data_IF_133087116015
#
_entry.id   IF_133087116015
#
_cell.length_a   1.000
_cell.length_b   1.000
_cell.length_c   1.000
_cell.angle_alpha   90.00
_cell.angle_beta   90.00
_cell.angle_gamma   90.00
#
_symmetry.space_group_name_H-M   'P 1'
#
loop_
_entity.id
_entity.type
_entity.pdbx_description
1 polymer ?
#
# COMPACT_ATOMS: atom_id res chain seq x y z
N UNK A 1 10.43 12.56 -14.45
CA UNK A 1 10.18 11.42 -13.81
C UNK A 1 9.38 10.32 -14.92
N UNK A 2 8.17 9.94 -14.93
CA UNK A 2 7.10 9.24 -15.46
C UNK A 2 7.70 9.05 -17.21
N UNK A 3 8.04 10.08 -17.89
CA UNK A 3 8.21 9.66 -19.28
C UNK A 3 9.88 9.18 -19.35
N UNK A 4 10.34 9.31 -18.43
CA UNK A 4 11.63 8.40 -18.44
C UNK A 4 12.20 6.87 -17.68
N UNK A 5 10.96 6.75 -16.54
CA UNK A 5 10.82 5.51 -15.82
C UNK A 5 9.81 4.38 -17.04
N UNK A 6 9.58 5.16 -18.13
CA UNK A 6 8.53 4.59 -19.59
C UNK A 6 9.61 4.07 -20.45
N UNK A 7 10.39 4.46 -20.97
CA UNK A 7 11.22 4.62 -21.70
C UNK A 7 11.49 2.82 -22.24
N UNK A 8 11.48 2.02 -21.02
CA UNK A 8 11.52 0.22 -21.62
C UNK A 8 10.43 -0.16 -21.35
N UNK A 9 9.28 1.00 -21.70
CA UNK A 9 7.51 -0.09 -21.29
C UNK A 9 7.60 -0.22 -20.08
N UNK A 10 8.33 -0.25 -19.26
CA UNK A 10 7.31 -0.22 -17.60
C UNK A 10 6.45 0.55 -17.33
N UNK A 11 5.63 0.12 -16.25
CA UNK A 11 4.48 1.28 -15.93
C UNK A 11 5.01 1.88 -14.58
N UNK A 12 4.50 3.36 -14.60
CA UNK A 12 5.12 3.55 -13.39
C UNK A 12 3.55 4.22 -12.20
N UNK A 13 3.73 3.79 -10.97
CA UNK A 13 2.54 3.90 -10.12
C UNK A 13 3.14 4.87 -8.34
N UNK A 14 2.50 5.98 -8.32
CA UNK A 14 2.67 7.07 -7.61
C UNK A 14 2.14 6.47 -6.55
N UNK A 15 2.57 6.73 -4.91
CA UNK A 15 1.98 6.30 -4.03
C UNK A 15 1.32 7.50 -3.90
N UNK A 16 0.33 8.02 -3.30
CA UNK A 16 -0.21 9.40 -2.65
C UNK A 16 -0.64 9.54 -0.96
N UNK A 17 0.25 10.11 -0.44
CA UNK A 17 -0.09 10.33 0.98
C UNK A 17 -0.21 11.15 1.60
N UNK A 18 -0.75 11.25 2.86
CA UNK A 18 -1.27 12.58 4.03
C UNK A 18 -0.63 12.14 5.10
N UNK A 19 0.55 12.82 5.55
CA UNK A 19 0.85 12.44 6.81
C UNK A 19 -0.28 12.52 8.17
N UNK A 20 -0.78 13.29 8.66
CA UNK A 20 -1.70 13.21 9.29
C UNK A 20 -1.30 14.14 10.66
N UNK A 21 -1.72 13.44 12.25
CA UNK A 21 -0.68 13.94 13.22
C UNK A 21 0.83 13.32 12.77
N UNK A 22 1.12 12.30 11.86
CA UNK A 22 2.68 12.29 12.07
C UNK A 22 3.40 13.51 11.32
N UNK A 23 2.98 14.32 10.87
CA UNK A 23 3.56 15.73 9.92
C UNK A 23 4.49 16.27 11.57
N UNK A 24 5.72 16.61 11.05
CA UNK A 24 6.70 16.77 12.17
C UNK A 24 6.16 18.54 12.01
N UNK A 25 6.96 18.96 13.64
CA UNK A 25 5.93 20.01 13.65
C UNK A 25 6.97 21.22 13.35
N UNK A 26 8.35 21.25 12.99
CA UNK A 26 8.70 22.12 11.86
C UNK A 26 8.46 22.46 10.09
N UNK A 27 7.49 21.33 9.98
CA UNK A 27 6.42 21.65 8.44
C UNK A 27 5.42 22.19 9.07
N UNK A 28 4.86 21.20 9.83
CA UNK A 28 3.09 22.20 10.37
C UNK A 28 2.95 22.03 11.89
N UNK A 29 3.12 23.14 12.51
CA UNK A 29 2.82 22.92 14.34
C UNK A 29 1.23 22.65 14.28
N UNK A 30 0.08 22.70 13.41
CA UNK A 30 -0.84 22.19 13.59
C UNK A 30 -1.54 21.79 12.39
N UNK A 31 -1.08 20.33 12.44
CA UNK A 31 -1.14 19.48 11.01
C UNK A 31 -2.73 18.97 11.20
N UNK A 32 -3.56 18.98 10.34
CA UNK A 32 -5.30 18.35 10.11
C UNK A 32 -4.85 16.82 10.67
N UNK A 33 -5.92 16.21 11.42
CA UNK A 33 -5.77 14.84 11.74
C UNK A 33 -7.44 14.21 12.51
N UNK A 34 -7.48 13.15 12.45
CA UNK A 34 -8.85 12.58 12.62
C UNK A 34 -9.69 13.07 13.63
N UNK A 35 -8.91 13.09 14.71
CA UNK A 35 -8.64 13.96 16.45
C UNK A 35 -7.83 13.88 16.84
N UNK A 36 -7.63 15.01 17.61
CA UNK A 36 -6.79 15.80 18.75
C UNK A 36 -5.65 15.17 19.50
N UNK A 37 -5.27 13.62 19.22
CA UNK A 37 -4.48 12.98 19.75
C UNK A 37 -3.24 12.76 19.07
N UNK A 38 -2.41 13.39 19.92
CA UNK A 38 -0.74 13.89 19.74
C UNK A 38 0.00 12.69 19.64
N UNK A 39 0.66 12.33 18.09
CA UNK A 39 0.99 11.07 18.18
C UNK A 39 2.56 11.27 18.96
N UNK A 40 2.87 10.69 19.82
CA UNK A 40 3.72 10.31 20.73
C UNK A 40 5.19 9.55 20.32
N UNK A 41 6.05 9.75 19.53
CA UNK A 41 7.11 9.52 18.97
C UNK A 41 8.19 9.31 18.95
N UNK A 42 9.48 8.63 19.70
CA UNK A 42 10.51 9.07 19.70
C UNK A 42 11.69 9.62 18.69
N UNK A 43 11.38 9.63 17.73
CA UNK A 43 12.16 9.33 16.18
C UNK A 43 11.43 10.74 15.10
N UNK A 44 10.34 11.35 15.86
CA UNK A 44 9.37 12.59 15.10
C UNK A 44 8.46 13.29 16.31
N UNK A 45 8.71 14.52 16.03
CA UNK A 45 8.47 15.69 16.86
C UNK A 45 7.05 15.99 16.23
N UNK A 46 6.13 15.22 16.30
CA UNK A 46 4.89 15.52 15.87
C UNK A 46 4.45 17.12 16.06
N UNK A 47 3.49 17.96 14.90
CA UNK A 47 2.72 19.19 15.60
C UNK A 47 1.66 18.75 16.15
N UNK A 48 0.63 19.45 17.05
CA UNK A 48 -0.38 19.08 17.52
C UNK A 48 -1.23 19.34 16.84
N UNK A 49 -1.99 18.24 16.63
CA UNK A 49 -3.35 17.36 15.35
C UNK A 49 -4.57 18.05 15.84
N UNK A 50 -5.10 19.15 15.03
CA UNK A 50 -6.48 19.82 14.48
C UNK A 50 -7.29 18.48 14.05
N UNK A 51 -8.36 18.00 14.92
CA UNK A 51 -9.30 17.59 14.37
C UNK A 51 -9.90 17.86 13.52
N UNK A 52 -9.99 17.27 11.78
CA UNK A 52 -10.90 17.33 11.08
C UNK A 52 -12.31 17.86 11.23
N UNK A 53 -13.10 18.62 10.80
CA UNK A 53 -14.71 18.31 10.78
C UNK A 53 -15.37 17.43 9.66
N UNK A 54 -16.22 17.38 10.01
CA UNK A 54 -16.66 16.43 9.09
C UNK A 54 -17.16 16.80 7.62
N UNK A 55 -17.42 18.09 7.30
CA UNK A 55 -17.21 19.13 6.12
C UNK A 55 -15.68 18.50 5.41
N UNK A 56 -14.74 19.33 6.70
CA UNK A 56 -13.36 19.05 6.14
C UNK A 56 -12.89 17.30 5.71
N UNK A 57 -13.28 16.52 6.25
CA UNK A 57 -12.82 15.30 5.77
C UNK A 57 -13.05 15.23 4.08
N UNK A 58 -14.84 15.81 3.27
CA UNK A 58 -14.91 15.80 2.16
C UNK A 58 -13.45 16.66 1.20
N UNK A 59 -13.92 17.78 2.16
CA UNK A 59 -12.84 19.26 1.28
C UNK A 59 -11.02 19.24 1.35
N UNK A 60 -10.61 18.08 2.83
CA UNK A 60 -9.26 18.30 3.24
C UNK A 60 -8.54 16.93 2.73
N UNK A 61 -9.12 15.73 2.25
CA UNK A 61 -8.81 14.51 2.62
C UNK A 61 -9.40 13.98 1.01
N UNK A 62 -10.89 13.79 1.03
CA UNK A 62 -11.25 13.09 -0.53
C UNK A 62 -10.98 13.63 -1.49
N UNK A 63 -11.41 15.25 -1.69
CA UNK A 63 -11.21 16.17 -2.72
C UNK A 63 -9.68 15.79 -3.54
N UNK A 64 -8.84 15.97 -2.13
CA UNK A 64 -6.98 16.05 -2.08
C UNK A 64 -6.61 15.10 -3.09
N UNK A 65 -7.09 13.46 -2.03
CA UNK A 65 -6.53 12.83 -2.98
C UNK A 65 -6.99 12.58 -4.51
N UNK A 66 -8.19 12.74 -4.73
CA UNK A 66 -8.61 12.90 -6.21
C UNK A 66 -7.89 14.24 -7.01
N UNK A 67 -7.50 15.42 -6.38
CA UNK A 67 -7.07 16.24 -7.35
C UNK A 67 -5.16 15.25 -7.11
N UNK A 68 -4.93 15.11 -6.53
CA UNK A 68 -3.66 14.29 -6.88
C UNK A 68 -3.50 13.45 -7.74
N UNK A 69 -4.33 12.24 -7.31
CA UNK A 69 -4.62 11.60 -8.65
C UNK A 69 -4.88 12.06 -10.04
N UNK A 70 -5.56 12.44 -10.43
CA UNK A 70 -5.82 13.67 -11.41
C UNK A 70 -4.57 14.30 -11.88
N UNK A 71 -3.64 14.78 -11.09
CA UNK A 71 -2.45 15.17 -11.06
C UNK A 71 -1.47 14.64 -11.89
N UNK A 72 -1.00 13.46 -11.14
CA UNK A 72 -0.16 12.57 -11.51
C UNK A 72 -0.75 11.82 -12.61
N UNK A 73 -2.02 11.43 -12.89
CA UNK A 73 -2.27 11.11 -14.60
C UNK A 73 -2.20 12.49 -15.18
N UNK A 74 -1.78 13.24 -15.03
CA UNK A 74 -1.61 14.05 -16.39
C UNK A 74 -0.30 14.57 -16.93
N UNK A 75 0.11 14.45 -15.44
CA UNK A 75 1.63 14.28 -15.13
C UNK A 75 2.82 12.60 -16.19
N UNK A 76 1.11 12.25 -16.56
CA UNK A 76 2.08 10.70 -17.07
C UNK A 76 2.41 9.49 -16.86
N UNK A 77 1.95 9.45 -15.05
CA UNK A 77 1.83 8.36 -14.68
C UNK A 77 0.55 7.15 -14.58
N UNK A 78 0.75 5.85 -14.63
CA UNK A 78 0.60 4.80 -14.92
C UNK A 78 -0.88 4.52 -14.16
N UNK A 79 -0.81 4.97 -12.95
CA UNK A 79 -1.73 4.43 -11.72
C UNK A 79 -1.05 5.77 -10.75
N UNK A 80 -1.94 5.47 -9.61
CA UNK A 80 -2.01 5.63 -8.22
C UNK A 80 -1.87 4.64 -6.60
N UNK A 81 -1.21 4.56 -6.10
CA UNK A 81 -1.44 3.67 -4.69
C UNK A 81 -2.26 4.70 -3.73
N UNK A 82 -2.99 4.39 -3.06
CA UNK A 82 -3.35 5.15 -2.23
C UNK A 82 -2.71 4.41 -0.34
N UNK A 83 -2.03 5.40 0.05
CA UNK A 83 -1.44 4.97 1.41
C UNK A 83 -2.04 4.72 2.53
N UNK A 84 -2.50 4.08 3.32
CA UNK A 84 -3.71 4.03 4.05
C UNK A 84 -2.70 2.78 5.37
N UNK A 85 -1.76 3.09 5.29
CA UNK A 85 -1.04 2.20 6.07
C UNK A 85 -0.07 3.04 6.99
N UNK A 86 1.07 2.31 7.76
CA UNK A 86 2.19 2.86 8.42
C UNK A 86 1.69 4.17 9.71
N UNK A 87 0.38 4.11 9.93
CA UNK A 87 0.17 5.04 10.90
C UNK A 87 -0.42 6.50 10.30
N UNK A 88 -0.48 6.81 8.73
CA UNK A 88 -1.01 7.99 8.00
C UNK A 88 -1.97 8.21 8.12
N UNK A 89 -2.67 9.54 7.99
CA UNK A 89 -3.81 9.90 8.10
C UNK A 89 -4.96 8.65 7.67
N UNK A 90 -4.79 8.29 6.72
CA UNK A 90 -5.97 7.19 6.07
C UNK A 90 -6.03 6.21 7.34
N UNK A 91 -4.47 5.35 7.80
CA UNK A 91 -4.58 4.85 8.86
C UNK A 91 -5.21 4.90 10.02
N UNK A 92 -4.95 6.65 10.68
CA UNK A 92 -5.56 7.02 11.77
C UNK A 92 -7.22 6.50 11.63
N UNK A 93 -7.43 6.80 10.50
CA UNK A 93 -9.33 6.88 10.77
C UNK A 93 -9.52 5.18 10.83
N UNK A 94 -8.77 4.61 10.35
CA UNK A 94 -8.82 2.85 10.48
C UNK A 94 -8.71 2.34 11.88
N UNK A 95 -7.78 3.12 12.37
CA UNK A 95 -7.66 2.74 14.19
C UNK A 95 -8.33 3.34 15.37
N UNK A 96 -8.97 2.39 15.64
CA UNK A 96 -9.82 2.82 17.29
C UNK A 96 -9.04 3.72 18.16
N UNK A 97 -7.64 3.59 18.19
CA UNK A 97 -6.41 4.54 19.01
C UNK A 97 -6.26 5.49 18.90
N UNK A 98 -6.49 6.21 17.48
CA UNK A 98 -6.29 7.25 16.73
C UNK A 98 -7.82 8.19 16.30
N UNK A 99 -8.67 7.29 15.61
CA UNK A 99 -9.91 8.14 15.74
C UNK A 99 -10.74 7.75 16.92
N UNK A 100 -11.19 9.27 17.49
CA UNK A 100 -12.03 9.19 18.28
C UNK A 100 -13.32 9.92 18.03
N UNK A 101 -13.81 9.94 17.04
CA UNK A 101 -14.98 10.81 16.23
C UNK A 101 -16.28 10.22 16.67
N UNK A 102 -17.09 10.87 16.66
CA UNK A 102 -18.80 9.66 17.17
C UNK A 102 -19.58 10.47 15.89
N UNK A 103 -18.94 10.83 14.68
CA UNK A 103 -19.41 10.92 13.63
C UNK A 103 -19.91 9.89 12.57
N UNK A 104 -19.90 10.34 11.26
CA UNK A 104 -20.19 9.17 10.50
C UNK A 104 -18.71 8.53 9.87
N UNK A 105 -18.09 9.51 10.29
CA UNK A 105 -16.47 8.53 10.03
C UNK A 105 -15.71 7.83 11.19
N UNK A 106 -16.18 7.58 12.50
CA UNK A 106 -15.80 7.31 13.35
C UNK A 106 -17.16 6.18 13.99
N UNK A 107 -16.23 5.75 15.69
CA UNK A 107 -17.40 5.01 16.01
C UNK A 107 -16.50 3.43 15.68
N UNK A 108 -17.80 3.08 14.78
CA UNK A 108 -17.83 1.15 13.80
C UNK A 108 -16.64 1.41 13.46
N UNK A 109 -16.06 0.24 12.75
CA UNK A 109 -15.28 -0.55 11.36
C UNK A 109 -15.38 0.16 10.47
N UNK A 110 -16.90 0.10 9.86
CA UNK A 110 -17.30 1.03 8.83
C UNK A 110 -17.15 1.94 8.34
N UNK A 111 -17.57 2.71 9.90
CA UNK A 111 -17.29 4.80 9.43
C UNK A 111 -16.33 4.97 9.44
N UNK A 112 -15.07 3.78 10.11
CA UNK A 112 -13.89 4.37 9.68
C UNK A 112 -13.29 4.30 8.80
N UNK A 113 -13.56 3.33 7.81
CA UNK A 113 -13.01 2.98 6.53
C UNK A 113 -14.14 3.86 5.60
N UNK A 114 -14.98 4.47 6.32
CA UNK A 114 -15.82 5.10 5.14
C UNK A 114 -15.14 5.88 4.51
N UNK A 115 -14.45 6.53 5.17
CA UNK A 115 -13.72 7.91 4.12
C UNK A 115 -12.56 7.17 2.97
N UNK A 116 -11.97 5.93 3.47
CA UNK A 116 -11.40 5.34 2.02
C UNK A 116 -12.16 4.95 0.81
N UNK A 117 -13.59 4.04 1.42
CA UNK A 117 -14.39 4.08 0.20
C UNK A 117 -14.53 5.07 -0.19
N UNK A 118 -14.96 6.63 0.21
CA UNK A 118 -15.54 7.82 -0.53
C UNK A 118 -14.66 8.39 -1.25
N UNK A 119 -12.92 8.19 -1.14
CA UNK A 119 -11.88 8.13 -2.13
C UNK A 119 -12.05 7.62 -3.15
N UNK A 120 -11.83 6.18 -2.19
CA UNK A 120 -12.17 5.21 -4.09
C UNK A 120 -13.43 5.43 -5.10
N UNK A 121 -14.35 5.85 -4.28
CA UNK A 121 -15.34 5.89 -5.02
C UNK A 121 -15.24 7.20 -6.17
N UNK A 122 -14.59 8.49 -5.46
CA UNK A 122 -14.54 9.51 -6.44
C UNK A 122 -12.99 8.87 -7.37
N UNK A 123 -12.09 8.43 -6.85
CA UNK A 123 -11.39 8.24 -7.92
C UNK A 123 -11.57 7.21 -8.94
N UNK A 124 -12.56 6.73 -8.74
CA UNK A 124 -12.56 5.24 -9.65
C UNK A 124 -14.66 4.84 -9.64
N UNK A 125 -14.95 5.28 -10.45
CA UNK A 125 -16.15 4.00 -11.07
C UNK A 125 -15.62 2.80 -11.35
N UNK A 126 -16.23 1.89 -11.15
CA UNK A 126 -15.60 0.38 -12.13
C UNK A 126 -15.78 1.11 -13.35
N UNK A 127 -16.48 1.87 -14.24
CA UNK A 127 -16.89 2.88 -15.59
C UNK A 127 -15.38 3.06 -15.87
N UNK A 128 -14.70 3.72 -14.75
CA UNK A 128 -13.49 4.65 -15.62
C UNK A 128 -12.02 3.71 -15.48
N UNK A 129 -11.92 2.51 -14.41
CA UNK A 129 -11.28 1.42 -14.87
C UNK A 129 -11.50 1.02 -15.57
N UNK A 130 -12.61 0.69 -16.26
CA UNK A 130 -12.68 -0.19 -17.52
C UNK A 130 -12.52 0.53 -18.39
N UNK A 131 -12.63 1.76 -18.46
CA UNK A 131 -12.68 2.57 -19.78
C UNK A 131 -11.25 3.12 -19.86
N UNK A 132 -9.96 2.51 -18.57
CA UNK A 132 -8.73 2.88 -18.48
C UNK A 132 -8.04 1.74 -19.19
N UNK A 133 -8.74 0.33 -18.76
CA UNK A 133 -7.97 -0.95 -19.30
C UNK A 133 -8.41 -0.79 -21.14
N UNK A 134 -10.06 -0.59 -21.20
CA UNK A 134 -10.06 -0.74 -22.97
C UNK A 134 -9.19 0.30 -23.56
N UNK A 135 -9.19 1.45 -23.10
CA UNK A 135 -8.36 2.20 -23.90
C UNK A 135 -6.67 2.36 -24.40
N UNK A 136 -6.00 0.80 -23.27
CA UNK A 136 -5.05 0.60 -23.99
C UNK A 136 -4.16 1.58 -23.03
N UNK A 137 -4.76 2.43 -22.40
CA UNK A 137 -3.85 3.72 -21.49
C UNK A 137 -2.93 2.82 -19.99
N UNK A 138 -3.42 1.44 -19.70
CA UNK A 138 -2.87 0.68 -18.74
C UNK A 138 -3.33 -0.53 -18.77
N UNK A 139 -2.46 -1.39 -18.13
CA UNK A 139 -2.75 -2.72 -18.50
C UNK A 139 -3.43 -3.54 -17.09
N UNK A 140 -3.72 -3.10 -15.80
CA UNK A 140 -3.58 -3.40 -14.12
C UNK A 140 -3.81 -1.84 -13.44
N UNK A 141 -4.25 -2.58 -12.47
CA UNK A 141 -4.71 -1.30 -11.20
C UNK A 141 -4.85 -1.81 -9.78
N UNK A 142 -3.60 -1.52 -9.11
CA UNK A 142 -3.40 -2.31 -7.34
C UNK A 142 -3.94 -1.68 -6.08
N UNK A 143 -4.25 -2.78 -5.52
CA UNK A 143 -5.08 -2.97 -4.15
C UNK A 143 -3.56 -3.56 -3.31
N UNK A 144 -2.71 -1.84 -3.41
CA UNK A 144 -1.33 -2.17 -2.22
C UNK A 144 -0.78 -3.78 -1.93
N UNK A 145 -0.53 -3.72 -0.95
CA UNK A 145 0.14 -5.36 -0.41
C UNK A 145 -0.27 -6.85 -0.74
N UNK A 146 -1.74 -6.77 -0.64
CA UNK A 146 -2.36 -8.27 -1.45
C UNK A 146 -2.09 -8.58 -2.59
N UNK A 147 -2.11 -7.08 -3.42
CA UNK A 147 -1.56 -7.57 -5.13
C UNK A 147 -0.64 -8.06 -5.31
N UNK A 148 0.82 -7.93 -4.09
CA UNK A 148 1.57 -8.57 -4.01
C UNK A 148 1.90 -9.97 -4.33
N UNK A 149 0.98 -10.58 -3.40
CA UNK A 149 0.14 -12.22 -2.90
C UNK A 149 -0.59 -12.73 -4.28
N UNK A 150 -1.78 -11.95 -4.56
CA UNK A 150 -2.62 -11.87 -5.39
C UNK A 150 -3.03 -10.91 -6.36
N UNK A 151 -2.40 -11.28 -7.70
CA UNK A 151 -2.65 -9.67 -8.50
C UNK A 151 -3.99 -9.57 -8.88
N UNK A 152 -4.59 -10.90 -9.21
CA UNK A 152 -6.01 -10.83 -9.41
C UNK A 152 -7.71 -10.76 -8.48
N UNK A 153 -6.70 -10.52 -7.51
CA UNK A 153 -7.73 -10.17 -6.36
C UNK A 153 -8.60 -9.30 -6.36
N UNK A 154 -8.71 -7.71 -7.25
CA UNK A 154 -9.24 -6.62 -7.65
C UNK A 154 -10.53 -7.92 -8.22
N UNK A 155 -10.41 -8.27 -9.86
CA UNK A 155 -11.39 -8.97 -10.04
C UNK A 155 -12.17 -10.09 -9.56
N UNK A 156 -11.82 -11.10 -8.61
CA UNK A 156 -11.92 -11.80 -7.96
C UNK A 156 -12.98 -11.45 -6.57
N UNK A 157 -12.96 -10.32 -6.19
CA UNK A 157 -13.63 -9.21 -5.47
C UNK A 157 -14.79 -8.97 -6.06
N UNK A 158 -14.81 -8.01 -7.61
CA UNK A 158 -15.50 -7.69 -8.25
C UNK A 158 -16.75 -8.48 -8.65
N UNK A 159 -15.85 -10.03 -8.81
CA UNK A 159 -16.95 -11.28 -9.57
C UNK A 159 -17.67 -11.65 -8.27
N UNK A 160 -17.78 -11.27 -6.97
CA UNK A 160 -18.63 -11.66 -5.65
C UNK A 160 -17.81 -12.85 -5.69
N UNK A 161 -16.77 -13.27 -5.59
CA UNK A 161 -16.04 -14.66 -5.44
C UNK A 161 -15.00 -14.76 -4.38
N UNK A 162 -14.22 -14.10 -3.82
CA UNK A 162 -13.87 -13.63 -2.52
C UNK A 162 -14.47 -11.87 -1.78
N UNK A 163 -14.18 -12.06 0.02
CA UNK A 163 -14.61 -10.96 0.56
C UNK A 163 -12.99 -10.37 1.50
N UNK A 164 -12.08 -11.29 0.80
CA UNK A 164 -10.65 -10.42 1.32
C UNK A 164 -9.78 -11.12 0.69
N UNK A 165 -8.23 -11.11 0.45
CA UNK A 165 -7.09 -11.45 0.01
C UNK A 165 -6.72 -12.33 1.31
N UNK A 166 -6.21 -13.23 0.53
CA UNK A 166 -5.79 -14.88 1.32
C UNK A 166 -4.88 -13.93 2.79
N UNK A 167 -4.82 -14.91 4.01
CA UNK A 167 -4.45 -15.25 4.98
C UNK A 167 -2.93 -15.66 5.13
N UNK A 168 -2.22 -14.71 5.02
CA UNK A 168 -0.97 -15.02 4.48
C UNK A 168 -0.18 -15.35 6.19
N UNK A 169 0.34 -16.05 6.16
CA UNK A 169 0.63 -16.89 7.59
C UNK A 169 2.20 -16.76 8.29
N UNK A 170 2.12 -15.07 7.74
CA UNK A 170 3.76 -14.25 8.37
C UNK A 170 2.58 -13.04 9.52
N UNK A 171 3.83 -12.71 10.23
CA UNK A 171 3.39 -11.70 11.28
C UNK A 171 2.80 -10.47 10.09
N UNK A 172 1.58 -9.99 10.36
CA UNK A 172 1.13 -9.00 9.43
C UNK A 172 1.76 -7.82 10.29
N UNK A 173 1.68 -7.31 11.67
CA UNK A 173 2.14 -6.39 12.35
C UNK A 173 3.53 -6.14 12.15
N UNK A 174 4.51 -7.42 11.70
CA UNK A 174 6.40 -6.83 11.59
C UNK A 174 5.95 -6.13 9.70
N UNK A 175 5.86 -5.04 9.85
CA UNK A 175 6.43 -4.12 8.70
C UNK A 175 8.01 -4.56 8.23
N UNK A 176 9.18 -5.22 8.66
CA UNK A 176 10.36 -5.48 8.23
C UNK A 176 9.77 -7.09 7.29
N UNK A 177 9.08 -7.54 8.22
CA UNK A 177 8.89 -8.78 7.59
C UNK A 177 7.97 -9.01 6.05
N UNK A 178 7.30 -8.02 6.34
CA UNK A 178 5.60 -8.07 4.76
C UNK A 178 6.37 -7.14 3.90
N UNK A 179 7.46 -6.53 4.28
CA UNK A 179 8.28 -5.46 3.56
C UNK A 179 9.28 -6.68 2.29
N UNK A 180 10.00 -7.51 3.17
CA UNK A 180 10.59 -8.43 2.43
C UNK A 180 9.45 -9.50 1.41
N UNK A 181 8.10 -9.88 1.96
CA UNK A 181 7.54 -10.99 1.21
C UNK A 181 7.12 -10.12 -0.04
N UNK A 182 6.54 -8.47 -0.34
CA UNK A 182 6.46 -7.63 -1.21
C UNK A 182 7.11 -8.14 -1.70
N UNK A 183 8.92 -7.10 -1.77
CA UNK A 183 9.25 -7.46 -2.56
C UNK A 183 10.22 -8.98 -3.37
N UNK A 184 9.59 -10.32 -2.59
CA UNK A 184 10.24 -11.34 -2.83
C UNK A 184 9.20 -11.76 -4.06
N UNK A 185 7.91 -11.07 -4.03
CA UNK A 185 6.70 -11.61 -4.88
C UNK A 185 6.78 -10.78 -5.77
N UNK A 186 7.18 -9.65 -5.89
CA UNK A 186 7.43 -8.93 -7.03
C UNK A 186 8.63 -9.07 -8.06
N UNK A 187 9.57 -9.88 -7.20
CA UNK A 187 10.49 -10.55 -8.11
C UNK A 187 10.40 -11.67 -8.59
N UNK A 188 9.66 -12.53 -7.73
CA UNK A 188 8.70 -13.43 -9.28
C UNK A 188 8.18 -13.28 -9.92
N UNK A 189 7.39 -12.59 -9.52
CA UNK A 189 6.32 -12.07 -11.19
C UNK A 189 7.09 -11.52 -11.64
N UNK A 190 8.56 -11.24 -12.09
CA UNK A 190 9.22 -10.23 -12.99
C UNK A 190 9.98 -11.14 -13.85
N UNK A 191 9.72 -12.92 -13.18
CA UNK A 191 10.45 -14.36 -13.50
C UNK A 191 10.22 -14.26 -14.85
N UNK A 192 8.73 -14.34 -15.10
CA UNK A 192 8.30 -15.24 -16.41
C UNK A 192 7.06 -13.77 -17.29
N UNK A 193 7.09 -13.48 -18.42
CA UNK A 193 6.24 -13.23 -19.22
C UNK A 193 5.32 -13.37 -19.09
N UNK A 194 4.40 -12.67 -19.16
CA UNK A 194 3.01 -12.53 -18.86
C UNK A 194 2.37 -13.59 -19.93
N UNK A 195 2.77 -13.78 -21.38
CA UNK A 195 2.25 -14.54 -22.17
C UNK A 195 2.68 -15.92 -22.35
N UNK A 196 3.17 -16.60 -21.02
CA UNK A 196 3.74 -17.89 -20.18
C UNK A 196 3.00 -18.65 -19.65
N UNK A 197 2.39 -17.66 -19.04
CA UNK A 197 1.20 -17.66 -17.46
C UNK A 197 -0.14 -18.37 -17.54
N UNK A 198 0.05 -19.52 -17.25
CA UNK A 198 -1.41 -20.07 -16.70
C UNK A 198 -2.59 -19.44 -16.04
N UNK A 199 -1.68 -18.86 -14.90
CA UNK A 199 -2.27 -17.73 -13.66
C UNK A 199 -1.42 -16.28 -13.73
N UNK A 200 -1.84 -15.29 -13.49
CA UNK A 200 -1.22 -13.54 -13.06
C UNK A 200 -0.79 -14.03 -11.57
N UNK A 201 -0.95 -15.38 -10.80
CA UNK A 201 -0.19 -15.58 -9.81
C UNK A 201 0.91 -17.10 -10.01
N UNK A 202 1.16 -17.30 -11.14
CA UNK A 202 2.05 -18.36 -11.80
C UNK A 202 3.29 -17.91 -10.84
N UNK A 203 4.00 -18.87 -10.16
CA UNK A 203 5.47 -18.62 -9.81
C UNK A 203 5.63 -17.72 -8.62
N UNK A 204 4.18 -16.70 -8.10
CA UNK A 204 4.45 -16.15 -6.75
C UNK A 204 4.13 -16.90 -5.85
N UNK A 205 4.69 -16.88 -4.61
CA UNK A 205 4.88 -17.91 -3.50
C UNK A 205 3.87 -17.65 -2.63
N UNK A 206 2.70 -18.62 -2.42
CA UNK A 206 1.57 -18.70 -1.73
C UNK A 206 2.14 -19.01 -0.31
N UNK A 207 2.32 -17.42 0.61
CA UNK A 207 2.83 -17.62 1.65
C UNK A 207 1.17 -18.08 2.87
N UNK A 208 -0.06 -18.22 1.90
CA UNK A 208 -1.43 -18.56 2.85
C UNK A 208 -0.40 -20.19 3.78
N UNK A 209 0.14 -21.14 2.86
CA UNK A 209 0.51 -21.87 3.29
C UNK A 209 1.56 -22.33 4.47
N UNK A 210 0.96 -22.92 5.84
CA UNK A 210 2.35 -22.31 6.29
C UNK A 210 3.42 -22.74 6.46
N UNK A 211 3.80 -24.23 5.70
CA UNK A 211 5.09 -24.66 5.16
C UNK A 211 5.88 -23.69 4.26
N UNK A 212 5.29 -22.98 3.82
CA UNK A 212 5.86 -21.96 2.52
C UNK A 212 6.26 -20.92 3.54
N UNK A 213 5.05 -20.16 4.29
CA UNK A 213 5.41 -19.16 5.44
C UNK A 213 6.89 -19.11 6.24
N UNK A 214 6.99 -20.66 6.66
CA UNK A 214 7.93 -20.97 7.58
C UNK A 214 9.18 -21.30 6.54
N UNK A 215 9.25 -21.91 5.54
CA UNK A 215 10.50 -21.52 4.58
C UNK A 215 10.64 -19.76 4.34
N UNK A 216 9.49 -19.45 4.09
CA UNK A 216 10.07 -17.93 4.23
C UNK A 216 10.82 -17.48 5.26
N UNK A 217 10.31 -17.40 6.42
CA UNK A 217 10.85 -16.85 7.31
C UNK A 217 12.40 -17.45 7.70
N UNK A 218 12.95 -18.54 7.27
CA UNK A 218 14.13 -19.25 7.20
C UNK A 218 14.91 -18.27 6.42
N UNK A 219 14.06 -18.23 4.95
CA UNK A 219 15.31 -17.56 4.17
C UNK A 219 15.35 -16.26 4.28
N UNK A 220 14.37 -15.61 5.27
CA UNK A 220 14.70 -14.00 5.51
C UNK A 220 15.77 -14.07 6.95
N UNK A 221 15.64 -14.81 7.81
CA UNK A 221 16.96 -15.42 8.61
C UNK A 221 18.28 -15.26 8.21
N UNK A 222 18.64 -16.23 7.34
CA UNK A 222 19.51 -16.34 6.29
C UNK A 222 20.18 -15.08 5.59
N UNK A 223 18.80 -14.04 5.25
CA UNK A 223 19.37 -12.80 4.46
C UNK A 223 19.47 -12.00 5.68
N UNK A 224 19.00 -11.82 7.01
CA UNK A 224 19.35 -10.86 7.63
C UNK A 224 20.41 -10.65 8.16
N UNK A 225 21.28 -12.46 8.64
CA UNK A 225 22.50 -12.46 8.83
C UNK A 225 23.39 -11.91 7.95
N UNK A 226 23.50 -12.20 6.84
CA UNK A 226 24.29 -12.11 5.74
C UNK A 226 24.47 -10.59 5.41
N UNK A 227 23.33 -9.85 5.41
CA UNK A 227 22.99 -8.21 5.63
C UNK A 227 23.77 -7.51 6.57
N UNK A 228 23.84 -8.10 7.94
CA UNK A 228 24.39 -7.65 9.13
C UNK A 228 25.29 -8.22 8.87
N UNK A 229 25.99 -8.77 8.56
CA UNK A 229 27.59 -9.35 8.45
C UNK A 229 28.43 -8.28 7.41
N UNK A 230 27.88 -8.26 6.33
CA UNK A 230 28.01 -6.89 5.30
C UNK A 230 28.45 -5.95 5.85
N UNK A 231 27.26 -5.40 6.32
CA UNK A 231 27.13 -4.12 7.26
C UNK A 231 28.69 -4.02 8.01
N UNK A 232 28.58 -4.81 9.02
CA UNK A 232 29.55 -4.99 9.92
C UNK A 232 30.91 -5.02 9.25
N UNK A 233 31.33 -5.43 8.10
CA UNK A 233 32.37 -5.40 7.45
C UNK A 233 32.64 -4.04 6.70
N UNK A 234 31.95 -2.77 6.89
CA UNK A 234 31.98 -1.91 5.50
C UNK A 234 31.63 -2.74 4.13
N UNK A 235 30.81 -3.80 4.10
CA UNK A 235 31.16 -3.77 2.90
C UNK A 235 29.49 -3.75 2.00
N UNK A 236 28.81 -3.48 0.92
CA UNK A 236 27.89 -2.92 0.21
C UNK A 236 27.24 -3.97 -0.34
N UNK A 237 26.27 -3.88 0.28
CA UNK A 237 24.94 -5.10 0.25
C UNK A 237 24.35 -4.87 -1.53
N UNK A 238 24.59 -6.15 -2.71
CA UNK A 238 24.04 -5.93 -3.41
C UNK A 238 23.09 -6.73 -4.06
N UNK A 239 21.96 -6.39 -4.48
CA UNK A 239 20.63 -6.59 -4.82
C UNK A 239 19.48 -6.26 -3.48
N UNK A 240 18.67 -7.34 -3.97
CA UNK A 240 17.32 -7.69 -3.24
C UNK A 240 17.03 -8.76 -2.98
N UNK A 241 16.42 -9.27 -1.54
CA UNK A 241 16.29 -10.42 -1.10
C UNK A 241 15.27 -11.23 -2.11
N UNK A 242 15.90 -12.25 -2.58
CA UNK A 242 15.39 -13.53 -3.67
C UNK A 242 15.44 -14.53 -2.66
N UNK A 243 13.78 -14.71 -3.03
CA UNK A 243 12.85 -15.86 -2.14
C UNK A 243 13.12 -17.30 -2.97
N UNK A 244 13.34 -18.53 -2.93
CA UNK A 244 12.97 -19.72 -3.53
C UNK A 244 11.71 -20.52 -3.00
N UNK A 245 10.66 -20.24 -3.48
CA UNK A 245 9.56 -21.22 -3.20
C UNK A 245 9.49 -22.72 -2.79
N UNK A 246 8.87 -23.45 -2.34
CA UNK A 246 9.33 -24.96 -1.79
C UNK A 246 8.07 -25.26 -2.84
N UNK A 247 7.05 -24.78 -4.20
CA UNK A 247 6.12 -24.94 -5.00
C UNK A 247 6.66 -24.60 -6.18
#
# INVERSE_FOLDING_TARGET
MAKVSKNDGAAIIAQISHSGSQTPRAINEHPFSVSDVLLVSKNVKAGKPIPLTTNQVKTEVVDRFVYAAKFLFEAGFDGVEIHAAHGFLLSQFLSGSTNKRTDKYGGSIENRAKVIVEIYECIRTAAAMVAAIKSNATNGIGLGRPTTAEPDLPIKILKHGVLSAADMKVDQDDFFMTYLVCIAQMGQMAKKPASSLESVCDGIADLSRPEEAENFKNQVADYVREITRLNEENKPIYGVFQYTSLY
#
